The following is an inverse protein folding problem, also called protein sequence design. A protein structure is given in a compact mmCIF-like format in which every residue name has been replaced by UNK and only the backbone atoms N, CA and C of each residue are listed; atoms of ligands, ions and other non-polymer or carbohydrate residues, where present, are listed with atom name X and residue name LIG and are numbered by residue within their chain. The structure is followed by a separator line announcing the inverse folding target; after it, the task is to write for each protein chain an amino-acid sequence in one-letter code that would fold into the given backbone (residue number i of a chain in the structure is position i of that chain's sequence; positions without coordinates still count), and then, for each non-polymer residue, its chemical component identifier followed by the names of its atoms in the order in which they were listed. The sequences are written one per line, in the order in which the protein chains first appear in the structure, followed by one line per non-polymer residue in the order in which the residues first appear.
data_IF_202366241231
#
_entry.id   IF_202366241231
#
_cell.length_a   1.000
_cell.length_b   1.000
_cell.length_c   1.000
_cell.angle_alpha   90.00
_cell.angle_beta   90.00
_cell.angle_gamma   90.00
#
_symmetry.space_group_name_H-M   'P 1'
#
loop_
_entity.id
_entity.type
_entity.pdbx_description
1 polymer ?
#
# COMPACT_ATOMS: atom_id res chain seq x y z
N UNK A 1 -15.54 57.69 23.21
CA UNK A 1 -13.89 57.97 22.69
C UNK A 1 -13.46 57.33 21.54
N UNK A 2 -13.56 57.50 20.70
CA UNK A 2 -13.82 56.46 18.98
C UNK A 2 -12.12 56.34 18.98
N UNK A 3 -11.53 55.24 19.22
CA UNK A 3 -10.12 55.26 18.41
C UNK A 3 -10.37 55.40 16.54
N UNK A 4 -9.49 56.50 16.13
CA UNK A 4 -9.72 56.53 14.75
C UNK A 4 -8.53 56.19 14.72
N UNK A 5 -8.22 54.65 13.89
CA UNK A 5 -7.11 54.42 13.44
C UNK A 5 -6.73 54.63 11.90
N UNK A 6 -5.51 55.40 11.97
CA UNK A 6 -5.27 56.18 10.93
C UNK A 6 -4.79 54.57 10.09
N UNK A 7 -5.38 55.11 8.89
CA UNK A 7 -5.30 54.26 7.74
C UNK A 7 -4.82 54.02 6.58
N UNK A 8 -3.33 54.21 7.21
CA UNK A 8 -2.15 54.71 6.26
C UNK A 8 -1.31 53.21 6.07
N UNK A 9 -1.67 51.88 6.82
CA UNK A 9 -1.08 50.51 6.64
C UNK A 9 -2.92 50.08 7.32
N UNK A 10 -2.80 48.62 6.40
CA UNK A 10 -3.78 47.52 7.08
C UNK A 10 -2.93 46.40 6.77
N UNK A 11 -3.40 45.03 7.22
CA UNK A 11 -3.48 44.26 7.40
C UNK A 11 -3.93 43.23 6.21
N UNK A 12 -3.63 42.49 5.24
CA UNK A 12 -3.91 42.06 4.50
C UNK A 12 -5.26 41.02 4.54
N UNK A 13 -5.59 40.55 5.18
CA UNK A 13 -7.13 40.31 6.24
C UNK A 13 -7.94 41.11 6.31
N UNK A 14 -7.81 42.59 6.81
CA UNK A 14 -8.85 43.48 6.84
C UNK A 14 -8.45 44.30 5.51
N UNK A 15 -7.62 44.53 4.48
CA UNK A 15 -8.16 44.68 3.67
C UNK A 15 -8.78 43.90 2.40
N UNK A 16 -8.75 42.91 2.84
CA UNK A 16 -10.03 41.69 1.84
C UNK A 16 -11.58 42.36 1.79
N UNK A 17 -11.74 42.21 0.28
CA UNK A 17 -12.95 43.18 0.11
C UNK A 17 -12.79 44.51 -0.07
N UNK A 18 -12.21 45.26 0.06
CA UNK A 18 -11.45 46.58 -0.09
C UNK A 18 -10.87 46.58 -1.55
N UNK A 19 -11.20 47.83 -2.54
CA UNK A 19 -10.72 48.55 -4.07
C UNK A 19 -9.52 49.13 -3.45
N UNK A 20 -8.27 49.88 -3.81
CA UNK A 20 -7.70 50.69 -3.83
C UNK A 20 -7.46 50.98 -5.30
N UNK A 21 -6.86 52.18 -5.31
CA UNK A 21 -5.92 53.16 -6.61
C UNK A 21 -5.01 52.11 -6.53
N UNK A 22 -4.27 51.98 -6.14
CA UNK A 22 -2.74 51.57 -5.81
C UNK A 22 -2.44 50.83 -4.45
N UNK A 23 -1.99 50.03 -4.63
CA UNK A 23 -1.67 48.50 -3.63
C UNK A 23 -0.30 48.26 -3.08
N UNK A 24 0.09 48.49 -2.12
CA UNK A 24 1.69 48.09 -1.77
C UNK A 24 1.71 47.09 -0.64
N UNK A 25 1.93 45.86 -1.04
CA UNK A 25 2.27 44.96 0.03
C UNK A 25 4.00 44.90 0.52
N UNK A 26 4.46 44.00 1.65
CA UNK A 26 5.33 44.19 2.14
C UNK A 26 5.24 42.37 2.05
N UNK A 27 6.34 42.08 1.51
CA UNK A 27 5.95 40.51 1.48
C UNK A 27 7.17 40.01 2.50
N UNK A 28 6.91 39.09 3.02
CA UNK A 28 7.93 38.18 3.77
C UNK A 28 8.37 36.99 3.39
N UNK A 29 9.61 36.50 2.50
CA UNK A 29 8.95 34.85 2.15
C UNK A 29 9.14 33.44 3.09
N UNK A 30 9.51 34.24 4.46
CA UNK A 30 9.82 33.00 5.30
C UNK A 30 8.46 32.78 6.29
N UNK A 31 7.13 34.08 6.23
CA UNK A 31 6.03 34.04 6.59
C UNK A 31 4.28 34.25 5.65
N UNK A 32 5.20 34.53 4.65
CA UNK A 32 3.68 34.83 3.75
C UNK A 32 3.45 33.39 2.76
N UNK A 33 2.00 33.63 2.36
CA UNK A 33 1.66 32.30 1.88
C UNK A 33 1.19 33.16 0.15
N UNK A 34 0.93 31.96 -0.63
CA UNK A 34 0.02 32.21 -1.47
C UNK A 34 -1.34 33.17 -1.58
N UNK A 35 -1.94 32.93 -0.66
CA UNK A 35 -3.44 33.00 -0.48
C UNK A 35 -3.45 34.56 0.05
N UNK A 36 -2.50 34.91 0.92
CA UNK A 36 -2.76 36.56 0.98
C UNK A 36 -1.60 37.47 0.16
N UNK A 37 -0.73 36.67 -0.20
CA UNK A 37 0.22 37.25 -1.82
C UNK A 37 -1.01 37.50 -2.61
N UNK A 38 -2.08 36.77 -3.08
CA UNK A 38 -2.90 36.85 -4.26
C UNK A 38 -4.05 38.00 -3.95
N UNK A 39 -4.27 38.13 -2.36
CA UNK A 39 -5.29 39.09 -1.99
C UNK A 39 -4.67 40.33 -2.17
N UNK A 40 -3.39 40.45 -1.88
CA UNK A 40 -2.61 41.94 -1.34
C UNK A 40 -2.47 41.96 -3.31
N UNK A 41 -2.20 41.25 -4.01
CA UNK A 41 -1.85 41.64 -5.01
C UNK A 41 -3.14 41.79 -6.01
N UNK A 42 -4.05 41.75 -5.65
CA UNK A 42 -5.34 41.88 -6.11
C UNK A 42 -6.38 43.52 -5.91
N UNK A 43 -5.95 44.25 -4.89
CA UNK A 43 -6.56 44.98 -4.32
C UNK A 43 -6.25 46.82 -5.37
N UNK A 44 -5.13 46.42 -5.62
CA UNK A 44 -5.09 47.62 -6.60
C UNK A 44 -5.52 47.79 -7.84
N UNK A 45 -6.87 49.06 -8.34
CA UNK A 45 -7.31 48.81 -9.41
C UNK A 45 -6.10 49.79 -10.56
N UNK A 46 -5.25 50.09 -10.25
CA UNK A 46 -4.28 50.72 -11.30
C UNK A 46 -2.64 49.78 -11.20
N UNK A 47 -2.47 50.19 -10.41
CA UNK A 47 -1.18 49.16 -10.10
C UNK A 47 -1.05 48.23 -8.41
N UNK A 48 -0.28 47.46 -8.56
CA UNK A 48 0.08 46.70 -7.55
C UNK A 48 1.91 46.29 -7.27
N UNK A 49 2.43 46.89 -6.16
CA UNK A 49 3.63 46.42 -5.65
C UNK A 49 3.73 45.69 -3.93
N UNK A 50 4.55 44.77 -4.47
CA UNK A 50 4.81 43.86 -3.94
C UNK A 50 6.47 44.42 -3.06
N UNK A 51 7.00 44.33 -2.16
CA UNK A 51 8.12 44.71 -1.55
C UNK A 51 8.59 43.08 -0.87
N UNK A 52 9.65 42.60 -1.48
CA UNK A 52 9.89 41.20 -0.66
C UNK A 52 11.32 41.88 0.05
N UNK A 53 10.84 41.35 1.46
CA UNK A 53 11.99 41.71 2.58
C UNK A 53 12.83 40.40 1.69
N UNK A 54 14.28 41.00 2.51
CA UNK A 54 15.44 40.01 2.16
C UNK A 54 16.08 40.55 3.83
N UNK A 55 16.29 39.38 3.98
CA UNK A 55 17.30 39.80 5.06
C UNK A 55 18.87 39.98 5.18
N UNK A 56 18.89 40.82 6.41
CA UNK A 56 20.63 41.70 6.02
C UNK A 56 21.55 40.70 6.06
N UNK A 57 22.72 40.49 5.13
CA UNK A 57 23.49 39.27 5.37
C UNK A 57 24.29 39.79 6.30
N UNK A 58 24.27 40.88 7.91
CA UNK A 58 25.58 41.29 8.73
C UNK A 58 24.63 40.69 9.87
N UNK A 59 23.51 40.35 9.71
CA UNK A 59 22.21 39.67 11.26
C UNK A 59 22.84 38.23 11.04
N UNK A 60 23.52 37.20 10.06
CA UNK A 60 23.46 36.32 10.86
C UNK A 60 24.76 35.97 11.77
N UNK A 61 25.21 35.24 13.13
CA UNK A 61 25.85 35.10 14.29
C UNK A 61 27.21 34.37 13.08
N UNK A 62 28.09 34.73 13.25
CA UNK A 62 29.34 33.93 12.42
C UNK A 62 29.72 32.37 12.55
N UNK A 63 28.46 31.63 13.16
CA UNK A 63 28.99 30.40 14.01
C UNK A 63 27.55 29.29 13.03
N UNK A 64 26.86 30.21 12.03
CA UNK A 64 25.43 29.45 11.76
C UNK A 64 25.87 29.25 10.45
N UNK A 65 25.65 28.23 9.79
CA UNK A 65 25.50 27.91 8.15
C UNK A 65 24.97 29.24 7.31
N UNK A 66 25.15 29.37 6.56
CA UNK A 66 25.26 30.51 5.56
C UNK A 66 24.09 30.59 4.80
N UNK A 67 23.15 30.66 4.65
CA UNK A 67 21.85 30.24 3.95
C UNK A 67 22.30 30.82 2.51
N UNK A 68 22.02 29.89 1.27
CA UNK A 68 22.35 29.82 0.42
C UNK A 68 21.57 31.25 -0.20
N UNK A 69 22.09 31.84 -1.06
CA UNK A 69 21.61 33.66 -1.75
C UNK A 69 20.64 32.52 -2.85
N UNK A 70 19.07 32.78 -2.38
CA UNK A 70 18.18 32.89 -2.79
C UNK A 70 17.82 34.24 -3.62
N UNK A 71 17.35 34.01 -4.90
CA UNK A 71 17.19 35.18 -6.11
C UNK A 71 15.69 35.75 -5.32
N UNK A 72 15.71 36.99 -6.01
CA UNK A 72 14.50 37.65 -6.00
C UNK A 72 13.09 36.73 -6.16
N UNK A 73 12.99 36.01 -7.00
CA UNK A 73 11.96 34.99 -8.14
C UNK A 73 12.07 33.38 -7.10
N UNK A 74 13.06 33.11 -6.66
CA UNK A 74 13.16 31.92 -5.77
C UNK A 74 12.43 32.21 -4.35
N UNK A 75 12.50 33.54 -3.53
CA UNK A 75 11.65 34.00 -2.90
C UNK A 75 10.28 34.23 -2.85
N UNK A 76 10.31 34.71 -4.38
CA UNK A 76 8.62 34.38 -4.37
C UNK A 76 8.14 33.26 -4.96
N UNK A 77 8.94 32.37 -5.46
CA UNK A 77 8.92 31.60 -5.85
C UNK A 77 7.80 30.18 -4.29
N UNK A 78 8.59 30.44 -3.37
CA UNK A 78 7.98 30.17 -1.88
C UNK A 78 7.34 30.69 -1.25
N UNK A 79 6.75 31.74 -1.97
CA UNK A 79 5.73 32.61 -1.02
C UNK A 79 4.58 31.93 -2.24
N UNK A 80 4.77 31.66 -3.36
CA UNK A 80 3.54 30.85 -3.65
C UNK A 80 3.62 29.03 -3.88
N UNK A 81 4.38 28.87 -3.15
CA UNK A 81 4.28 27.65 -2.71
C UNK A 81 3.75 27.12 -1.47
N UNK A 82 3.95 28.43 -0.80
CA UNK A 82 3.26 28.34 0.68
C UNK A 82 1.63 28.49 0.89
N UNK A 83 0.57 27.61 1.26
CA UNK A 83 -0.37 27.45 1.28
C UNK A 83 -1.21 27.92 2.88
N UNK A 84 -1.63 28.75 3.30
CA UNK A 84 -2.41 28.60 4.54
C UNK A 84 -3.78 28.71 4.47
N UNK A 85 -4.05 27.92 3.57
CA UNK A 85 -5.66 27.73 3.82
C UNK A 85 -5.64 26.56 4.73
N UNK A 86 -6.44 26.55 5.93
CA UNK A 86 -7.05 25.92 6.85
C UNK A 86 -7.79 24.75 6.40
N UNK A 87 -7.42 23.59 6.49
CA UNK A 87 -7.87 22.60 6.08
C UNK A 87 -9.23 21.92 7.26
N UNK A 88 -10.13 22.01 6.27
CA UNK A 88 -11.55 21.89 7.31
C UNK A 88 -11.09 20.45 8.42
N UNK A 89 -12.16 20.46 9.14
CA UNK A 89 -11.79 19.22 10.06
C UNK A 89 -12.47 18.41 9.68
N UNK A 90 -13.38 18.50 8.58
CA UNK A 90 -14.32 17.30 7.88
C UNK A 90 -13.36 16.95 6.67
N UNK A 91 -12.58 17.47 6.21
CA UNK A 91 -11.51 16.74 4.98
C UNK A 91 -10.62 16.32 5.56
N UNK A 92 -9.84 16.99 6.52
CA UNK A 92 -8.69 16.64 7.15
C UNK A 92 -9.39 14.47 8.03
N UNK A 93 -10.59 15.03 8.94
CA UNK A 93 -10.79 13.51 8.93
C UNK A 93 -11.41 12.53 7.62
N UNK A 94 -12.52 13.23 6.94
CA UNK A 94 -12.37 12.36 5.43
C UNK A 94 -11.22 12.16 4.95
N UNK A 95 -10.13 12.97 4.56
CA UNK A 95 -8.53 12.25 3.79
C UNK A 95 -8.42 11.55 4.61
N UNK A 96 -8.00 11.59 6.10
CA UNK A 96 -7.64 10.78 7.49
C UNK A 96 -8.28 8.83 7.19
N UNK A 97 -9.12 9.46 7.31
CA UNK A 97 -10.50 8.27 7.73
C UNK A 97 -10.68 6.99 6.35
N UNK A 98 -10.76 8.12 4.89
CA UNK A 98 -10.94 7.37 3.73
C UNK A 98 -9.53 6.69 3.45
N UNK A 99 -8.43 6.99 3.57
CA UNK A 99 -7.05 6.79 3.51
C UNK A 99 -6.70 5.56 4.12
N UNK A 100 -6.99 5.42 5.51
CA UNK A 100 -6.84 4.29 6.20
C UNK A 100 -7.47 3.27 6.76
N UNK A 101 -8.69 4.05 6.92
CA UNK A 101 -10.54 3.07 7.03
C UNK A 101 -10.78 2.65 6.05
N UNK A 102 -10.62 2.63 4.59
CA UNK A 102 -11.31 1.78 3.89
C UNK A 102 -10.98 0.96 3.21
N UNK A 103 -9.61 0.51 2.71
CA UNK A 103 -8.79 -0.63 2.47
C UNK A 103 -8.44 -1.61 3.34
N UNK A 104 -8.18 -1.42 4.70
CA UNK A 104 -8.36 -1.95 5.64
C UNK A 104 -9.34 -2.71 6.24
N UNK A 105 -10.49 -1.77 5.89
CA UNK A 105 -11.93 -2.68 6.02
C UNK A 105 -12.37 -3.41 5.11
N UNK A 106 -12.36 -3.32 3.84
CA UNK A 106 -12.41 -4.10 2.80
C UNK A 106 -11.45 -5.43 2.66
N UNK A 107 -10.30 -5.18 3.29
CA UNK A 107 -9.48 -6.87 3.54
C UNK A 107 -9.52 -7.26 5.13
N UNK A 108 -9.97 -6.54 5.76
CA UNK A 108 -10.83 -7.31 7.38
C UNK A 108 -12.51 -7.73 6.97
N UNK A 109 -13.21 -6.84 5.85
CA UNK A 109 -14.51 -7.90 5.36
C UNK A 109 -13.76 -9.14 4.36
N UNK A 110 -13.10 -8.74 3.38
CA UNK A 110 -13.09 -9.97 2.97
C UNK A 110 -12.21 -11.53 3.34
N UNK A 111 -11.43 -10.90 4.10
CA UNK A 111 -11.23 -12.16 5.50
C UNK A 111 -11.90 -12.44 6.45
N UNK A 112 -13.31 -12.16 6.61
CA UNK A 112 -14.40 -13.00 7.49
C UNK A 112 -15.59 -13.38 6.00
N UNK A 113 -15.67 -12.51 4.95
CA UNK A 113 -16.34 -13.80 4.17
C UNK A 113 -15.63 -14.87 3.35
N UNK A 114 -14.15 -15.17 3.29
CA UNK A 114 -13.64 -16.00 2.79
C UNK A 114 -13.30 -17.24 3.99
N UNK A 115 -13.48 -16.67 5.32
CA UNK A 115 -13.22 -17.72 6.28
C UNK A 115 -14.97 -18.18 6.52
N UNK A 116 -15.70 -17.37 6.07
CA UNK A 116 -17.50 -18.02 6.66
C UNK A 116 -17.73 -18.86 5.25
N UNK A 117 -17.31 -18.71 4.11
CA UNK A 117 -17.62 -19.38 3.15
C UNK A 117 -17.00 -20.64 2.80
N UNK A 118 -16.20 -21.25 3.41
CA UNK A 118 -15.38 -22.12 3.55
C UNK A 118 -15.39 -23.28 5.23
N UNK A 119 -16.12 -22.60 6.40
CA UNK A 119 -16.49 -22.93 7.54
C UNK A 119 -17.37 -24.75 7.27
N UNK A 120 -18.28 -24.78 6.49
CA UNK A 120 -19.01 -26.40 6.54
C UNK A 120 -18.13 -27.13 5.91
N UNK A 121 -17.07 -26.97 4.82
CA UNK A 121 -16.59 -27.37 3.89
C UNK A 121 -15.56 -28.13 4.74
N UNK A 122 -14.65 -27.48 5.67
CA UNK A 122 -13.79 -27.94 6.43
C UNK A 122 -14.17 -28.98 7.82
N UNK A 123 -15.43 -28.43 8.44
CA UNK A 123 -16.17 -29.31 8.70
C UNK A 123 -16.30 -30.63 8.31
N UNK A 124 -16.81 -30.78 7.24
CA UNK A 124 -17.20 -31.83 6.55
C UNK A 124 -15.40 -32.65 5.93
N UNK A 125 -14.68 -31.79 5.93
CA UNK A 125 -13.66 -32.61 5.61
C UNK A 125 -12.65 -32.84 6.71
N UNK A 126 -12.70 -32.22 7.83
CA UNK A 126 -12.41 -32.78 9.30
C UNK A 126 -13.11 -34.03 10.09
N UNK A 127 -14.74 -34.23 9.68
CA UNK A 127 -15.60 -35.16 10.02
C UNK A 127 -15.10 -36.51 9.64
N UNK A 128 -14.67 -36.25 8.44
CA UNK A 128 -13.99 -37.89 7.53
C UNK A 128 -12.49 -38.34 7.65
N UNK A 129 -11.85 -37.12 8.50
CA UNK A 129 -10.58 -37.35 8.66
C UNK A 129 -10.58 -38.34 9.69
N UNK A 130 -8.98 -39.55 8.73
CA UNK A 130 -8.96 -40.78 10.33
C UNK A 130 -8.29 -40.16 11.30
N UNK A 131 -8.82 -39.38 12.15
CA UNK A 131 -8.43 -39.42 13.25
C UNK A 131 -8.22 -40.52 14.65
N UNK A 132 -7.26 -40.50 15.31
CA UNK A 132 -7.46 -41.78 16.31
C UNK A 132 -8.71 -41.74 17.46
N UNK A 133 -9.16 -42.90 17.96
CA UNK A 133 -10.74 -43.08 18.62
C UNK A 133 -10.47 -42.05 19.69
N UNK A 134 -10.87 -41.17 20.20
CA UNK A 134 -11.41 -39.83 21.25
C UNK A 134 -10.37 -38.67 20.77
N UNK A 135 -9.47 -38.45 19.17
CA UNK A 135 -9.17 -37.21 19.40
C UNK A 135 -10.41 -36.28 18.35
N UNK A 136 -10.96 -36.77 17.76
CA UNK A 136 -11.88 -36.08 16.81
C UNK A 136 -12.55 -35.10 17.56
N UNK A 137 -13.25 -35.17 18.55
CA UNK A 137 -14.20 -34.65 19.49
C UNK A 137 -13.51 -33.82 19.92
N UNK A 138 -11.58 -33.68 20.39
CA UNK A 138 -11.14 -32.54 20.85
C UNK A 138 -10.66 -31.84 19.86
N UNK A 139 -10.48 -32.08 18.67
CA UNK A 139 -10.25 -31.31 18.07
C UNK A 139 -10.96 -30.21 17.42
N UNK A 140 -12.66 -30.81 17.16
CA UNK A 140 -13.76 -30.53 17.03
C UNK A 140 -14.09 -29.31 18.20
N UNK A 141 -14.18 -29.26 19.01
CA UNK A 141 -14.40 -28.50 20.97
C UNK A 141 -13.08 -27.05 20.55
N UNK A 142 -11.31 -27.74 19.73
CA UNK A 142 -10.35 -26.96 20.63
C UNK A 142 -11.15 -25.44 20.07
N UNK A 143 -10.35 -24.96 21.22
CA UNK A 143 -10.04 -23.43 21.24
C UNK A 143 -9.16 -23.02 19.92
N UNK A 144 -8.99 -23.66 19.51
CA UNK A 144 -7.41 -23.29 18.64
C UNK A 144 -7.98 -24.03 16.87
N UNK A 145 -9.71 -24.17 16.62
CA UNK A 145 -10.10 -24.79 15.60
C UNK A 145 -10.14 -23.49 14.57
N UNK A 146 -9.67 -22.31 14.72
CA UNK A 146 -10.02 -21.44 13.46
C UNK A 146 -8.43 -21.49 13.11
N UNK A 147 -7.37 -21.50 13.50
CA UNK A 147 -5.83 -21.85 13.51
C UNK A 147 -5.44 -22.85 12.49
N UNK A 148 -6.53 -23.83 12.93
CA UNK A 148 -6.52 -25.12 12.02
C UNK A 148 -7.29 -25.25 10.34
N UNK A 149 -8.73 -24.47 10.83
CA UNK A 149 -9.34 -24.03 9.56
C UNK A 149 -8.54 -23.17 8.80
N UNK A 150 -7.27 -21.89 9.14
CA UNK A 150 -6.30 -21.02 8.72
C UNK A 150 -4.92 -22.08 8.09
N UNK A 151 -4.77 -22.80 8.64
CA UNK A 151 -3.75 -23.69 8.44
C UNK A 151 -3.86 -24.72 7.32
N UNK A 152 -5.41 -24.79 6.78
CA UNK A 152 -5.89 -25.38 5.88
C UNK A 152 -6.21 -24.88 4.63
N UNK A 153 -6.74 -23.42 4.98
CA UNK A 153 -6.67 -22.53 3.94
C UNK A 153 -5.44 -22.36 3.36
N UNK A 154 -4.16 -22.19 4.17
CA UNK A 154 -3.27 -22.04 3.58
C UNK A 154 -2.30 -22.90 2.65
N UNK A 155 -2.63 -24.70 3.23
CA UNK A 155 -2.43 -25.25 2.56
C UNK A 155 -3.32 -25.72 1.05
N UNK A 156 -4.21 -25.59 1.06
CA UNK A 156 -4.68 -25.33 -0.18
C UNK A 156 -4.11 -24.12 -1.45
N UNK A 157 -4.30 -23.09 -0.55
CA UNK A 157 -3.53 -21.93 -1.41
C UNK A 157 -2.13 -22.04 -1.71
N UNK A 158 -1.54 -23.21 -1.21
CA UNK A 158 0.25 -23.23 -1.95
C UNK A 158 -0.41 -24.48 -2.76
N UNK A 159 -1.51 -25.16 -3.52
CA UNK A 159 -1.61 -25.70 -4.40
C UNK A 159 -1.58 -26.99 -3.99
N UNK A 160 -1.77 -27.42 -2.47
CA UNK A 160 -1.78 -28.52 -2.02
C UNK A 160 -3.54 -29.35 -1.94
N UNK A 161 -3.57 -30.53 -1.38
CA UNK A 161 -5.24 -31.15 -1.24
C UNK A 161 -5.29 -31.00 0.24
N UNK A 162 -6.19 -30.01 0.83
CA UNK A 162 -6.24 -30.84 2.68
C UNK A 162 -6.27 -31.41 2.74
N UNK A 163 -7.67 -32.55 1.92
CA UNK A 163 -7.70 -33.79 2.36
C UNK A 163 -6.49 -34.93 2.61
N UNK A 164 -5.75 -34.85 1.47
CA UNK A 164 -4.75 -35.74 1.45
C UNK A 164 -3.95 -35.56 2.61
N UNK A 165 -3.90 -34.22 2.63
CA UNK A 165 -2.86 -33.66 4.37
C UNK A 165 -3.45 -34.41 5.26
N UNK A 166 -4.92 -34.32 5.76
CA UNK A 166 -5.54 -34.96 6.66
C UNK A 166 -5.53 -36.11 6.60
N UNK A 167 -5.69 -36.75 5.71
CA UNK A 167 -5.41 -38.51 5.77
C UNK A 167 -3.87 -38.80 6.27
N UNK A 168 -2.90 -38.24 6.05
CA UNK A 168 -1.49 -38.07 6.23
C UNK A 168 -1.09 -37.62 7.64
N UNK A 169 -1.86 -36.84 8.45
CA UNK A 169 -1.10 -36.09 9.29
C UNK A 169 -2.19 -36.13 10.15
N UNK A 170 -3.71 -36.38 10.01
CA UNK A 170 -4.31 -37.25 11.80
C UNK A 170 -4.66 -38.32 12.72
N UNK A 171 -3.91 -39.12 11.85
CA UNK A 171 -3.11 -40.45 12.58
C UNK A 171 -1.85 -40.00 13.38
N UNK A 172 -1.50 -39.23 12.94
CA UNK A 172 -0.22 -38.85 14.14
C UNK A 172 -0.37 -38.09 15.18
N UNK A 173 -1.85 -37.58 15.41
CA UNK A 173 -2.22 -37.25 16.10
C UNK A 173 -1.62 -38.08 17.70
N UNK A 174 -1.50 -37.65 18.71
CA UNK A 174 -1.30 -38.29 19.96
C UNK A 174 -2.30 -37.78 21.17
N UNK A 175 -3.28 -38.45 21.63
CA UNK A 175 -3.90 -37.96 22.80
C UNK A 175 -3.30 -38.27 24.25
N UNK A 176 -3.55 -37.00 25.03
CA UNK A 176 -3.27 -36.67 26.81
C UNK A 176 -3.55 -35.35 26.69
N UNK A 177 -3.16 -35.13 28.32
CA UNK A 177 -3.41 -33.75 28.73
C UNK A 177 -2.51 -32.91 28.86
N UNK A 178 -0.98 -33.36 29.20
CA UNK A 178 0.14 -32.90 28.62
C UNK A 178 0.58 -32.61 27.21
N UNK A 179 0.11 -32.68 26.86
CA UNK A 179 0.54 -32.71 25.39
C UNK A 179 0.08 -31.61 24.50
N UNK A 180 0.23 -30.66 23.92
CA UNK A 180 -0.32 -29.39 23.18
C UNK A 180 -1.44 -29.75 22.39
N UNK A 181 -2.77 -28.94 22.31
CA UNK A 181 -3.72 -29.24 21.81
C UNK A 181 -4.26 -29.78 20.48
N UNK A 182 -4.98 -30.76 20.29
CA UNK A 182 -4.35 -31.51 18.78
C UNK A 182 -4.80 -30.46 17.71
N UNK A 183 -5.91 -29.67 17.83
CA UNK A 183 -6.24 -28.55 16.43
C UNK A 183 -5.08 -27.87 16.22
N UNK A 184 -4.08 -27.14 17.45
CA UNK A 184 -2.87 -26.80 17.45
C UNK A 184 -1.80 -27.02 17.02
N UNK A 185 -2.08 -28.68 17.19
CA UNK A 185 -0.70 -29.63 16.82
C UNK A 185 -0.60 -30.10 15.53
N UNK A 186 -2.13 -30.24 14.78
CA UNK A 186 -2.46 -31.00 13.06
C UNK A 186 -2.34 -29.01 12.64
N UNK A 187 -2.49 -27.92 12.89
CA UNK A 187 -2.14 -26.83 12.30
C UNK A 187 -0.66 -27.06 12.16
N UNK A 188 0.06 -26.57 13.21
CA UNK A 188 1.76 -26.77 13.30
C UNK A 188 2.05 -27.66 12.12
N UNK A 189 1.58 -29.03 12.43
CA UNK A 189 2.35 -29.92 11.01
C UNK A 189 1.40 -29.82 10.04
N UNK A 190 0.59 -29.45 9.60
CA UNK A 190 0.10 -28.48 8.32
C UNK A 190 1.02 -27.60 7.47
N UNK A 191 1.35 -26.75 8.62
CA UNK A 191 1.89 -25.52 8.19
C UNK A 191 3.50 -26.20 7.97
N UNK A 192 3.64 -26.27 8.68
CA UNK A 192 5.08 -27.43 8.59
C UNK A 192 5.49 -27.81 7.30
N UNK A 193 4.29 -28.83 6.78
CA UNK A 193 3.96 -29.66 5.56
C UNK A 193 4.61 -28.61 4.68
N UNK A 194 3.24 -27.48 4.67
CA UNK A 194 3.17 -26.67 3.60
C UNK A 194 4.90 -25.92 3.17
N UNK A 195 5.81 -25.38 4.09
CA UNK A 195 6.56 -25.15 4.11
C UNK A 195 7.81 -25.85 3.25
N UNK A 196 7.80 -26.85 3.54
CA UNK A 196 8.59 -28.40 3.13
C UNK A 196 8.11 -28.50 1.57
N UNK A 197 7.15 -28.56 1.15
CA UNK A 197 6.57 -28.75 -0.06
C UNK A 197 7.36 -27.76 -1.03
N UNK A 198 7.45 -28.31 -2.41
CA UNK A 198 7.40 -27.44 -3.14
C UNK A 198 5.67 -27.04 -3.55
N UNK A 199 5.45 -25.52 -4.19
CA UNK A 199 4.44 -25.06 -4.61
C UNK A 199 3.72 -26.68 -5.42
N UNK A 200 2.31 -26.32 -5.52
CA UNK A 200 1.57 -27.48 -5.88
C UNK A 200 1.22 -27.10 -7.24
N UNK A 201 0.73 -27.82 -8.56
CA UNK A 201 0.14 -27.33 -9.61
C UNK A 201 -0.84 -26.88 -9.82
N UNK A 202 -1.50 -26.57 -8.57
CA UNK A 202 -2.85 -25.93 -8.53
C UNK A 202 -3.10 -24.63 -8.33
N UNK A 203 -1.89 -24.13 -8.48
CA UNK A 203 -2.09 -22.48 -8.35
C UNK A 203 -3.44 -22.41 -8.60
N UNK A 204 -4.35 -21.51 -7.41
CA UNK A 204 -5.45 -21.08 -7.50
C UNK A 204 -5.24 -19.88 -7.78
N UNK A 205 -6.49 -19.23 -8.25
CA UNK A 205 -6.46 -17.94 -8.02
C UNK A 205 -6.15 -16.80 -6.46
N UNK A 206 -6.02 -15.93 -6.66
CA UNK A 206 -5.49 -14.86 -5.53
C UNK A 206 -5.79 -13.44 -5.81
N UNK A 207 -6.40 -12.76 -5.14
CA UNK A 207 -6.78 -11.32 -4.96
C UNK A 207 -5.60 -10.31 -5.57
N UNK A 208 -5.01 -10.14 -6.32
CA UNK A 208 -4.19 -9.10 -6.71
C UNK A 208 -3.00 -10.08 -6.19
N UNK A 209 -3.06 -11.45 -6.73
CA UNK A 209 -1.65 -12.42 -6.39
C UNK A 209 -1.23 -12.69 -5.06
N UNK A 210 -1.94 -12.21 -4.13
CA UNK A 210 -2.01 -11.98 -2.82
C UNK A 210 -2.33 -12.64 -1.92
N UNK A 211 -3.60 -12.15 -1.86
CA UNK A 211 -4.56 -12.68 -0.45
C UNK A 211 -5.63 -14.04 -1.30
N UNK A 212 -5.45 -15.39 -0.73
CA UNK A 212 -6.11 -16.58 -1.32
C UNK A 212 -7.42 -16.40 -1.62
N UNK A 213 -8.28 -16.85 -2.81
CA UNK A 213 -9.36 -16.95 -2.81
C UNK A 213 -10.06 -18.45 -2.26
N UNK A 214 -10.90 -18.00 -1.49
CA UNK A 214 -12.03 -19.63 -1.05
C UNK A 214 -12.38 -20.81 -2.43
N UNK A 215 -12.25 -21.53 -1.99
CA UNK A 215 -12.36 -22.78 -2.96
C UNK A 215 -13.71 -23.34 -3.01
N UNK A 216 -14.20 -23.44 -4.35
CA UNK A 216 -15.60 -24.01 -5.00
C UNK A 216 -16.04 -25.11 -4.12
N UNK A 217 -17.26 -25.20 -3.86
CA UNK A 217 -18.31 -24.53 -4.06
C UNK A 217 -18.96 -23.44 -3.09
N UNK A 218 -19.15 -22.58 -3.37
CA UNK A 218 -19.44 -21.19 -2.37
C UNK A 218 -21.03 -20.92 -2.41
N UNK A 219 -21.69 -20.60 -1.36
CA UNK A 219 -23.01 -20.22 -1.68
C UNK A 219 -22.76 -18.73 -2.87
N UNK A 220 -24.14 -18.31 -3.72
CA UNK A 220 -24.24 -17.51 -4.64
C UNK A 220 -23.94 -16.17 -4.40
N UNK A 221 -24.39 -15.73 -3.38
CA UNK A 221 -24.60 -14.49 -2.46
C UNK A 221 -23.42 -14.47 -1.72
N UNK A 222 -22.82 -15.17 -1.26
CA UNK A 222 -21.37 -14.96 -0.69
C UNK A 222 -20.38 -14.67 -1.97
N UNK A 223 -20.24 -15.69 -3.00
CA UNK A 223 -19.74 -15.20 -3.67
C UNK A 223 -19.94 -14.04 -4.61
N UNK A 224 -20.69 -13.38 -4.31
CA UNK A 224 -21.05 -11.66 -4.88
C UNK A 224 -20.33 -10.97 -4.40
N UNK A 225 -20.49 -11.45 -2.75
CA UNK A 225 -20.15 -10.53 -1.86
C UNK A 225 -18.65 -10.21 -1.99
N UNK A 226 -17.73 -11.69 -1.88
CA UNK A 226 -16.24 -11.85 -2.46
C UNK A 226 -16.03 -11.38 -3.34
N UNK A 227 -17.00 -11.45 -4.32
CA UNK A 227 -16.15 -10.49 -5.88
C UNK A 227 -16.51 -8.86 -6.25
N UNK A 228 -17.57 -8.76 -5.06
CA UNK A 228 -17.36 -7.04 -5.05
C UNK A 228 -16.07 -6.65 -4.17
N UNK A 229 -15.70 -7.33 -3.27
CA UNK A 229 -14.87 -6.98 -2.41
C UNK A 229 -13.12 -7.01 -2.83
N UNK A 230 -13.29 -7.97 -3.69
CA UNK A 230 -12.26 -8.34 -4.54
C UNK A 230 -12.29 -7.11 -5.55
N UNK A 231 -13.22 -6.44 -6.35
CA UNK A 231 -12.73 -5.70 -7.47
C UNK A 231 -12.53 -4.27 -6.51
N UNK A 232 -13.12 -4.18 -5.20
CA UNK A 232 -12.67 -3.04 -4.72
C UNK A 232 -11.43 -3.03 -4.34
N UNK A 233 -10.47 -3.79 -3.26
CA UNK A 233 -9.49 -4.24 -3.03
C UNK A 233 -8.51 -4.00 -4.99
N UNK A 234 -9.23 -4.50 -5.39
CA UNK A 234 -8.18 -4.90 -7.15
C UNK A 234 -7.83 -2.99 -7.32
N UNK A 235 -8.58 -2.80 -7.24
CA UNK A 235 -8.76 -1.21 -7.58
C UNK A 235 -8.22 -0.07 -6.58
N UNK A 236 -7.70 -0.37 -5.31
CA UNK A 236 -7.05 0.08 -4.14
C UNK A 236 -5.94 -0.17 -4.42
N UNK A 237 -5.31 -1.58 -4.36
CA UNK A 237 -4.32 -1.94 -5.07
C UNK A 237 -3.64 -1.05 -6.13
N UNK A 238 -4.16 -1.39 -7.14
CA UNK A 238 -3.76 -0.14 -8.29
C UNK A 238 -3.61 1.04 -7.92
N UNK A 239 -4.75 1.81 -7.39
CA UNK A 239 -4.13 3.28 -7.01
C UNK A 239 -3.15 3.57 -6.10
N UNK A 240 -2.98 2.53 -5.00
CA UNK A 240 -1.59 2.75 -4.18
C UNK A 240 -0.47 2.34 -5.06
N UNK A 241 -0.23 1.57 -5.71
CA UNK A 241 0.88 1.71 -6.66
C UNK A 241 1.44 2.81 -7.67
N UNK A 242 -0.54 3.74 -8.34
CA UNK A 242 -0.18 4.93 -8.82
C UNK A 242 0.39 5.77 -8.44
N UNK A 243 -0.17 5.95 -6.80
CA UNK A 243 0.36 7.27 -5.73
C UNK A 243 1.75 6.96 -5.35
N UNK A 244 2.05 5.51 -5.10
CA UNK A 244 3.67 5.23 -5.05
C UNK A 244 4.25 5.94 -6.18
N UNK A 245 4.11 5.72 -7.47
CA UNK A 245 5.06 6.16 -8.38
C UNK A 245 4.87 7.54 -8.65
N UNK A 246 4.04 8.28 -8.51
CA UNK A 246 3.92 9.78 -8.57
C UNK A 246 4.78 10.69 -7.45
N UNK A 247 4.47 9.46 -6.28
CA UNK A 247 5.65 9.90 -5.16
C UNK A 247 7.41 10.09 -5.39
N UNK A 248 7.49 8.85 -6.02
CA UNK A 248 8.63 8.90 -6.70
C UNK A 248 9.41 7.43 -5.74
N UNK A 249 8.24 6.87 -4.91
CA UNK A 249 8.57 6.18 -4.08
C UNK A 249 10.41 5.26 -4.17
N UNK A 250 11.23 5.09 -3.42
CA UNK A 250 12.35 4.71 -3.36
C UNK A 250 12.22 3.06 -4.01
N UNK A 251 11.10 2.28 -3.24
CA UNK A 251 10.85 0.98 -3.42
C UNK A 251 9.94 0.75 -4.77
N UNK A 252 8.82 1.83 -5.58
CA UNK A 252 8.83 1.27 -6.85
C UNK A 252 9.98 1.11 -8.04
N UNK A 253 11.15 2.18 -7.84
CA UNK A 253 12.53 2.45 -8.97
C UNK A 253 12.83 1.12 -8.33
N UNK A 254 12.85 0.59 -7.07
CA UNK A 254 13.79 -0.90 -6.87
C UNK A 254 13.07 -2.44 -8.06
N UNK A 255 11.85 -1.71 -8.14
CA UNK A 255 11.03 -2.46 -8.93
C UNK A 255 11.62 -3.06 -10.35
N UNK A 256 12.55 -1.91 -11.13
CA UNK A 256 12.76 -1.72 -12.21
C UNK A 256 11.98 -1.04 -13.14
N UNK A 257 12.36 -0.95 -14.07
CA UNK A 257 11.63 0.07 -15.38
C UNK A 257 10.25 -0.49 -15.84
N UNK A 258 9.71 0.19 -16.64
CA UNK A 258 8.29 -0.21 -17.42
C UNK A 258 9.18 -0.26 -18.43
N UNK A 259 8.23 -1.42 -19.29
CA UNK A 259 8.14 -1.89 -20.56
C UNK A 259 8.00 -0.66 -21.40
N UNK A 260 8.29 -0.94 -22.67
CA UNK A 260 7.19 0.30 -23.56
C UNK A 260 6.27 -0.92 -24.26
N UNK A 261 6.48 -2.23 -24.27
CA UNK A 261 5.12 -2.86 -24.57
C UNK A 261 3.81 -3.04 -23.59
N UNK A 262 2.63 -2.85 -24.30
CA UNK A 262 1.80 -2.90 -23.63
C UNK A 262 1.69 -4.37 -22.07
N UNK A 263 1.33 -5.57 -23.23
CA UNK A 263 1.20 -6.32 -22.04
C UNK A 263 2.38 -7.09 -21.32
N UNK A 264 3.31 -6.37 -21.30
CA UNK A 264 4.50 -6.52 -20.52
C UNK A 264 4.18 -5.64 -19.28
N UNK A 265 3.87 -4.12 -19.63
CA UNK A 265 3.79 -3.41 -18.62
C UNK A 265 2.38 -3.93 -18.22
N UNK A 266 1.59 -4.28 -18.45
CA UNK A 266 0.07 -4.51 -17.88
C UNK A 266 0.51 -5.65 -16.72
N UNK A 267 0.91 -6.80 -17.17
CA UNK A 267 1.87 -7.81 -16.29
C UNK A 267 2.74 -7.07 -14.65
N UNK A 268 3.73 -6.03 -15.27
CA UNK A 268 4.25 -5.62 -14.38
C UNK A 268 3.34 -4.73 -13.39
N UNK A 269 2.61 -4.24 -13.61
CA UNK A 269 1.43 -3.31 -13.17
C UNK A 269 0.61 -4.43 -12.02
N UNK A 270 0.08 -5.10 -12.23
CA UNK A 270 -0.30 -6.37 -11.46
C UNK A 270 0.56 -6.87 -10.71
N UNK A 271 2.16 -7.27 -11.03
CA UNK A 271 2.94 -7.72 -9.81
C UNK A 271 3.63 -6.57 -8.95
N UNK A 272 3.26 -5.27 -9.31
CA UNK A 272 3.80 -3.90 -8.76
C UNK A 272 2.56 -3.73 -8.18
N UNK A 273 1.55 -4.02 -8.31
CA UNK A 273 0.35 -4.20 -7.34
C UNK A 273 0.24 -5.15 -6.00
N UNK A 274 0.49 -6.16 -6.72
CA UNK A 274 0.69 -7.30 -5.80
C UNK A 274 1.60 -6.56 -4.26
N UNK A 275 3.05 -6.40 -4.72
CA UNK A 275 4.18 -5.35 -4.00
C UNK A 275 3.17 -4.69 -2.71
N UNK A 276 2.27 -3.18 -3.81
CA UNK A 276 1.86 -2.41 -3.32
C UNK A 276 0.72 -3.03 -2.01
N UNK A 277 0.00 -3.68 -2.62
CA UNK A 277 -1.03 -4.22 -1.31
C UNK A 277 -0.14 -4.80 0.14
N UNK A 278 0.57 -5.64 -0.68
CA UNK A 278 1.13 -6.54 1.07
C UNK A 278 1.99 -5.46 1.86
N UNK A 279 2.33 -3.96 1.17
CA UNK A 279 2.92 -3.06 1.95
C UNK A 279 2.15 -2.49 2.56
N UNK A 280 0.97 -2.09 2.12
CA UNK A 280 -0.14 -2.03 2.42
C UNK A 280 -0.58 -2.33 4.11
N UNK A 281 -0.79 -3.68 3.79
CA UNK A 281 -0.95 -4.65 4.51
C UNK A 281 -0.16 -5.00 5.66
N UNK A 282 0.51 -4.55 5.45
CA UNK A 282 1.54 -4.90 6.43
C UNK A 282 2.32 -3.78 7.18
N UNK A 283 2.37 -2.24 6.65
CA UNK A 283 2.60 -1.18 7.32
C UNK A 283 3.89 -0.76 6.99
N UNK A 284 4.65 -1.47 5.69
CA UNK A 284 6.18 -1.18 5.33
C UNK A 284 6.46 0.24 4.35
N UNK A 285 7.38 0.62 5.31
CA UNK A 285 7.69 2.16 5.11
C UNK A 285 9.06 2.00 4.15
N UNK A 286 9.93 1.44 4.61
CA UNK A 286 11.24 0.76 4.09
C UNK A 286 11.23 0.89 2.40
N UNK A 287 12.18 1.40 2.02
CA UNK A 287 12.93 1.29 0.82
C UNK A 287 13.31 0.01 0.48
N UNK A 288 13.09 -0.92 1.38
CA UNK A 288 12.76 -2.65 0.20
C UNK A 288 11.28 -2.98 0.08
N UNK A 289 10.90 -3.54 -1.48
CA UNK A 289 9.55 -3.58 -1.51
C UNK A 289 8.76 -4.46 -0.88
N UNK A 290 9.31 -5.64 -0.25
CA UNK A 290 8.63 -6.45 0.75
C UNK A 290 8.97 -6.05 2.27
N UNK A 291 9.78 -5.06 2.17
CA UNK A 291 10.53 -4.96 3.74
C UNK A 291 11.43 -5.98 4.11
N UNK A 292 12.17 -6.39 5.54
CA UNK A 292 13.02 -6.89 6.48
C UNK A 292 12.52 -8.41 6.28
N UNK A 293 12.94 -9.86 5.56
CA UNK A 293 12.36 -10.77 5.93
C UNK A 293 12.36 -11.33 7.22
N UNK A 294 12.91 -10.74 8.33
CA UNK A 294 13.15 -11.13 9.61
C UNK A 294 12.42 -10.72 10.06
N UNK A 295 11.38 -9.56 9.65
CA UNK A 295 10.28 -9.43 10.47
C UNK A 295 8.69 -9.76 10.32
N UNK A 296 8.80 -10.68 9.45
CA UNK A 296 7.61 -11.69 8.90
C UNK A 296 7.07 -12.34 9.83
N UNK A 297 5.95 -12.33 10.47
CA UNK A 297 5.64 -12.87 12.24
C UNK A 297 4.35 -14.26 11.24
N UNK A 298 4.51 -15.47 12.01
CA UNK A 298 3.28 -16.02 11.60
C UNK A 298 3.78 -16.62 10.73
N UNK A 299 2.19 -17.25 10.39
CA UNK A 299 2.19 -18.57 8.95
C UNK A 299 1.21 -17.59 7.90
N UNK A 300 0.61 -17.15 7.91
CA UNK A 300 -0.30 -15.77 7.26
C UNK A 300 0.90 -15.24 6.41
N UNK A 301 1.56 -14.34 7.26
CA UNK A 301 2.55 -13.07 6.62
C UNK A 301 3.22 -13.97 5.92
N UNK A 302 3.95 -15.12 6.16
CA UNK A 302 4.73 -15.76 5.64
C UNK A 302 4.02 -16.31 4.53
N UNK A 303 3.12 -16.74 4.30
CA UNK A 303 2.48 -17.16 3.15
C UNK A 303 2.37 -16.38 2.34
N UNK A 304 2.05 -15.09 2.82
CA UNK A 304 1.55 -13.91 1.86
C UNK A 304 2.95 -12.93 1.32
N UNK A 305 3.97 -12.96 2.20
CA UNK A 305 5.59 -12.64 1.99
C UNK A 305 6.05 -13.64 0.48
N UNK A 306 5.74 -14.57 0.54
CA UNK A 306 6.59 -15.77 -0.38
C UNK A 306 5.06 -15.42 -1.53
N UNK A 307 4.17 -15.45 -1.89
CA UNK A 307 3.72 -14.50 -3.03
C UNK A 307 3.88 -13.17 -3.56
N UNK A 308 3.90 -12.68 -2.71
CA UNK A 308 4.61 -10.93 -3.15
C UNK A 308 6.22 -11.27 -4.12
N UNK A 309 7.35 -12.66 -3.18
CA UNK A 309 8.37 -12.54 -3.37
C UNK A 309 7.94 -13.36 -4.83
N UNK A 310 7.37 -14.33 -4.90
CA UNK A 310 6.94 -14.78 -6.47
C UNK A 310 6.87 -13.56 -7.41
N UNK A 311 6.25 -12.73 -7.13
CA UNK A 311 5.91 -11.34 -8.02
C UNK A 311 6.57 -10.36 -8.06
N UNK A 312 7.45 -10.41 -7.09
CA UNK A 312 9.12 -9.39 -7.51
C UNK A 312 10.15 -10.42 -8.25
N UNK A 313 9.87 -11.69 -8.24
CA UNK A 313 10.46 -12.72 -9.57
C UNK A 313 9.76 -12.64 -10.82
N UNK A 314 8.67 -12.54 -10.79
CA UNK A 314 8.08 -12.12 -12.42
C UNK A 314 8.58 -10.78 -12.77
N UNK A 315 8.23 -9.58 -11.86
CA UNK A 315 8.45 -8.53 -12.72
C UNK A 315 10.41 -8.51 -12.83
N UNK A 316 11.39 -8.76 -11.88
CA UNK A 316 12.38 -8.73 -12.65
C UNK A 316 13.10 -9.62 -13.78
N UNK A 317 12.06 -10.66 -13.91
CA UNK A 317 12.37 -11.58 -14.92
C UNK A 317 11.60 -10.83 -16.12
N UNK A 318 10.58 -9.79 -15.81
CA UNK A 318 10.81 -9.20 -17.23
C UNK A 318 11.04 -8.28 -17.81
N UNK A 319 11.48 -7.49 -16.72
CA UNK A 319 12.90 -6.72 -16.84
C UNK A 319 14.02 -6.78 -17.42
N UNK A 320 14.46 -8.03 -17.20
CA UNK A 320 16.38 -8.74 -18.08
C UNK A 320 15.69 -8.77 -19.44
N UNK A 321 14.05 -9.97 -19.74
CA UNK A 321 14.07 -9.82 -21.19
C UNK A 321 13.84 -8.36 -22.17
N UNK A 322 13.27 -7.61 -21.38
CA UNK A 322 13.21 -6.40 -22.45
C UNK A 322 14.54 -6.01 -22.79
N UNK A 323 15.43 -5.99 -21.46
CA UNK A 323 17.12 -5.44 -21.64
C UNK A 323 17.81 -6.08 -22.49
N UNK A 324 17.61 -7.58 -22.68
CA UNK A 324 18.40 -8.03 -23.46
C UNK A 324 17.98 -8.14 -25.36
N UNK A 325 16.53 -7.77 -25.23
CA UNK A 325 16.07 -7.84 -26.85
C UNK A 325 16.06 -6.26 -26.72
N UNK A 326 16.21 -4.98 -26.30
CA UNK A 326 16.39 -4.00 -26.58
C UNK A 326 17.68 -3.84 -27.46
N UNK A 327 18.85 -4.44 -26.86
CA UNK A 327 20.28 -4.61 -26.53
C UNK A 327 20.33 -5.25 -28.22
N UNK A 328 19.88 -6.54 -28.37
CA UNK A 328 19.35 -6.93 -30.00
C UNK A 328 19.09 -6.36 -31.19
N UNK A 329 17.92 -5.72 -30.68
CA UNK A 329 17.68 -4.60 -31.24
C UNK A 329 18.45 -3.43 -31.83
N UNK A 330 18.96 -2.73 -31.14
CA UNK A 330 19.99 -2.10 -31.84
C UNK A 330 21.34 -2.46 -31.80
N UNK A 331 21.54 -3.39 -31.85
CA UNK A 331 22.74 -4.05 -32.81
C UNK A 331 22.38 -4.86 -34.15
N UNK A 332 21.01 -4.77 -34.48
CA UNK A 332 20.50 -5.05 -35.54
C UNK A 332 20.51 -3.76 -36.46
N UNK A 333 20.31 -2.86 -35.70
CA UNK A 333 19.57 -1.19 -36.62
C UNK A 333 21.35 -1.01 -36.99
N UNK A 334 22.29 -1.04 -35.91
CA UNK A 334 23.82 -0.59 -36.36
C UNK A 334 24.58 -1.37 -37.36
N UNK A 335 23.91 -2.58 -37.23
CA UNK A 335 24.29 -3.26 -38.25
C UNK A 335 23.94 -3.05 -40.01
N UNK A 336 22.64 -2.80 -39.70
CA UNK A 336 21.71 -2.24 -41.00
C UNK A 336 21.79 -0.61 -41.74
N UNK A 337 22.91 0.16 -40.97
CA UNK A 337 23.32 1.20 -41.28
C UNK A 337 24.14 1.61 -41.65
N UNK A 338 25.59 0.40 -41.52
CA UNK A 338 26.57 0.34 -42.02
C UNK A 338 26.87 -0.09 -43.61
N UNK A 339 26.09 -0.37 -43.89
CA UNK A 339 25.60 -0.66 -45.79
C UNK A 339 25.42 0.64 -47.02
#
# INVERSE_FOLDING_TARGET
MRLQNLGYASTVHRAQGASVDTAHALVDPETSSRELFYVAMTRGKHRNHAYVIVPDPHEIEPHLDQPEPLTLTDRLAKVLARSDADLSATETLTREVDRHASLSTLLAEYDVLSREAQTDRWAALLDIAPFPENVADDVFTSPYYEHLESALARHEAAGHLAAVALTALAPRLTPGEDQADPAAQLANMLDQATQKLRPGKRTRARVIGLIPTPAEPIADDMQTALNERQALIEAAARKLLHDAREAGAAWVARLGQLSSRPEARERWEAHAATVALYRYRYEITGPAPLGDPNIVRGPDQAAEYRAGQAALRHIKASVRRDDERGSQSTVRSTLRRGL
#
